data_IF_483947108213
#
_entry.id   IF_483947108213
#
_cell.length_a   1.000
_cell.length_b   1.000
_cell.length_c   1.000
_cell.angle_alpha   90.00
_cell.angle_beta   90.00
_cell.angle_gamma   90.00
#
_symmetry.space_group_name_H-M   'P 1'
#
loop_
_entity.id
_entity.type
_entity.pdbx_description
1 polymer ?
#
# COMPACT_ATOMS: atom_id res chain seq x y z
N UNK A 1 -9.83 -19.15 6.48
CA UNK A 1 -9.03 -19.96 5.82
C UNK A 1 -9.11 -19.35 4.89
N UNK A 2 -7.34 -18.60 4.12
CA UNK A 2 -7.35 -18.32 2.93
C UNK A 2 -7.53 -19.26 1.71
N UNK A 3 -7.62 -19.33 0.96
CA UNK A 3 -8.30 -20.10 -0.20
C UNK A 3 -6.49 -20.21 -1.42
N UNK A 4 -6.51 -21.80 -1.44
CA UNK A 4 -5.13 -22.20 -1.67
C UNK A 4 -4.89 -21.24 -3.03
N UNK A 5 -5.32 -20.58 -4.07
CA UNK A 5 -5.08 -19.85 -4.72
C UNK A 5 -4.85 -18.84 -4.51
N UNK A 6 -5.08 -17.48 -2.92
CA UNK A 6 -5.00 -16.23 -2.94
C UNK A 6 -2.80 -16.80 -2.29
N UNK A 7 -2.75 -17.57 -1.63
CA UNK A 7 -1.36 -18.24 -1.38
C UNK A 7 -0.45 -18.30 -2.57
N UNK A 8 -1.01 -19.30 -3.37
CA UNK A 8 -0.19 -19.36 -4.86
C UNK A 8 0.31 -17.98 -5.61
N UNK A 9 -0.79 -17.07 -5.70
CA UNK A 9 -0.80 -16.03 -6.06
C UNK A 9 0.25 -14.79 -5.68
N UNK A 10 0.14 -14.50 -3.87
CA UNK A 10 1.29 -14.20 -3.30
C UNK A 10 2.67 -14.77 -3.42
N UNK A 11 2.75 -16.14 -3.52
CA UNK A 11 3.93 -16.32 -4.04
C UNK A 11 4.59 -16.00 -5.02
N UNK A 12 3.93 -16.09 -5.68
CA UNK A 12 4.23 -15.48 -7.40
C UNK A 12 4.11 -14.14 -7.58
N UNK A 13 3.78 -13.27 -6.78
CA UNK A 13 4.23 -11.87 -6.67
C UNK A 13 5.35 -11.82 -6.01
N UNK A 14 5.51 -12.75 -4.65
CA UNK A 14 6.94 -12.60 -4.48
C UNK A 14 8.17 -13.24 -5.15
N UNK A 15 7.93 -14.00 -5.57
CA UNK A 15 8.72 -14.52 -6.71
C UNK A 15 9.15 -13.72 -8.29
N UNK A 16 8.37 -13.33 -8.86
CA UNK A 16 8.25 -12.32 -10.25
C UNK A 16 8.28 -11.34 -9.04
N UNK A 17 8.61 -10.67 -7.92
CA UNK A 17 9.30 -9.28 -7.42
C UNK A 17 10.62 -9.76 -7.14
N UNK A 18 10.98 -11.12 -6.80
CA UNK A 18 12.38 -11.72 -6.71
C UNK A 18 13.21 -11.74 -8.10
N UNK A 19 12.39 -11.89 -8.90
CA UNK A 19 13.25 -12.10 -10.54
C UNK A 19 13.09 -11.16 -11.39
N UNK A 20 12.65 -10.05 -10.90
CA UNK A 20 12.39 -8.16 -11.88
C UNK A 20 13.06 -7.32 -11.88
N UNK A 21 14.20 -7.32 -10.50
CA UNK A 21 14.64 -6.32 -9.72
C UNK A 21 14.09 -4.82 -9.93
N UNK A 22 12.51 -5.09 -9.48
CA UNK A 22 11.79 -3.69 -9.49
C UNK A 22 11.01 -4.36 -7.96
N UNK A 23 11.61 -4.01 -6.96
CA UNK A 23 11.19 -4.44 -5.55
C UNK A 23 9.86 -3.53 -5.20
N UNK A 24 8.82 -4.29 -5.15
CA UNK A 24 7.55 -2.89 -4.12
C UNK A 24 8.43 -3.25 -2.62
N UNK A 25 8.10 -2.29 -2.12
CA UNK A 25 9.06 -2.44 -0.94
C UNK A 25 7.69 -2.13 0.45
N UNK A 26 6.49 -2.05 -0.16
CA UNK A 26 4.95 -2.28 0.52
C UNK A 26 4.33 -3.03 -0.28
N UNK A 27 3.75 -4.20 0.77
CA UNK A 27 2.57 -5.01 0.43
C UNK A 27 1.84 -5.10 1.59
N UNK A 28 0.53 -4.14 1.62
CA UNK A 28 -0.46 -4.32 2.42
C UNK A 28 -1.41 -5.17 1.92
N UNK A 29 -1.97 -6.00 2.79
CA UNK A 29 -3.21 -6.74 2.50
C UNK A 29 -4.32 -5.67 3.56
N UNK A 30 -5.88 -5.76 2.52
CA UNK A 30 -6.99 -5.85 3.24
C UNK A 30 -7.60 -6.96 3.99
N UNK A 31 -7.77 -6.47 5.38
CA UNK A 31 -8.62 -7.50 6.05
C UNK A 31 -9.61 -8.46 5.65
N UNK A 32 -10.17 -8.23 4.80
CA UNK A 32 -11.22 -9.46 3.64
C UNK A 32 -10.44 -9.94 2.61
N UNK A 33 -9.33 -9.85 2.53
CA UNK A 33 -8.20 -10.74 1.22
C UNK A 33 -8.91 -10.53 0.01
N UNK A 34 -9.37 -9.52 0.08
CA UNK A 34 -9.75 -9.16 -1.65
C UNK A 34 -9.29 -7.98 -2.20
N UNK A 35 -8.14 -7.29 -1.51
CA UNK A 35 -7.55 -6.28 -2.36
C UNK A 35 -5.79 -6.20 -1.90
N UNK A 36 -4.64 -6.03 -2.33
CA UNK A 36 -3.82 -5.42 -1.80
C UNK A 36 -3.08 -3.95 -2.96
N UNK A 37 -2.37 -3.30 -1.26
CA UNK A 37 -1.82 -2.14 -1.88
C UNK A 37 -0.01 -2.20 -1.83
N UNK A 38 0.44 -1.61 -3.35
CA UNK A 38 1.79 -1.80 -3.70
C UNK A 38 2.19 -0.09 -3.92
N UNK A 39 3.92 -0.07 -3.40
CA UNK A 39 4.39 0.77 -3.99
C UNK A 39 5.78 0.79 -4.33
N UNK A 40 6.39 1.48 -5.47
CA UNK A 40 7.51 1.19 -6.01
C UNK A 40 8.63 2.36 -5.56
N UNK A 41 9.42 2.00 -4.95
CA UNK A 41 10.27 3.25 -4.75
C UNK A 41 11.87 3.34 -5.32
N UNK A 42 11.72 3.03 -6.26
CA UNK A 42 13.26 3.12 -7.19
C UNK A 42 13.10 3.18 -8.33
N UNK A 43 13.33 5.09 -8.45
CA UNK A 43 13.55 5.77 -9.54
C UNK A 43 13.34 7.34 -9.42
N UNK A 44 14.11 8.33 -10.21
CA UNK A 44 14.25 9.45 -10.41
C UNK A 44 12.82 10.16 -10.98
N UNK A 45 12.06 8.93 -11.74
CA UNK A 45 10.73 9.44 -12.44
C UNK A 45 9.84 8.37 -12.20
N UNK A 46 9.94 8.05 -11.16
CA UNK A 46 8.04 7.07 -10.43
C UNK A 46 7.13 7.54 -9.52
N UNK A 47 6.21 8.00 -9.71
CA UNK A 47 5.74 8.61 -8.82
C UNK A 47 5.22 8.16 -7.22
N UNK A 48 5.31 8.51 -6.23
CA UNK A 48 5.24 8.41 -4.84
C UNK A 48 3.97 7.84 -4.74
N UNK A 49 3.24 6.97 -5.64
CA UNK A 49 1.89 6.67 -5.35
C UNK A 49 1.59 5.11 -4.99
N UNK A 50 0.55 4.47 -4.38
CA UNK A 50 0.40 3.33 -4.01
C UNK A 50 -0.86 3.12 -4.99
N UNK A 51 -0.81 2.14 -5.78
CA UNK A 51 -1.06 0.75 -6.45
C UNK A 51 -2.54 0.37 -5.27
N UNK A 52 -3.82 0.00 -6.18
CA UNK A 52 -4.73 -0.79 -5.09
C UNK A 52 -4.92 -1.89 -5.91
N UNK A 53 -5.15 -3.09 -6.06
CA UNK A 53 -5.62 -4.01 -6.80
C UNK A 53 -6.17 -5.29 -6.02
N UNK A 54 -7.20 -5.97 -7.09
CA UNK A 54 -7.92 -7.19 -6.52
C UNK A 54 -7.33 -8.19 -6.39
N UNK A 55 -7.00 -8.89 -5.21
CA UNK A 55 -6.58 -10.16 -5.35
C UNK A 55 -7.52 -11.35 -6.09
N UNK A 56 -8.71 -11.18 -6.43
CA UNK A 56 -9.42 -12.46 -7.45
C UNK A 56 -9.11 -12.21 -8.73
N UNK A 57 -8.83 -11.17 -9.23
CA UNK A 57 -8.84 -10.87 -10.68
C UNK A 57 -7.17 -10.82 -10.99
N UNK A 58 -6.61 -9.97 -10.30
CA UNK A 58 -5.03 -9.57 -9.97
C UNK A 58 -4.96 -8.27 -11.18
N UNK A 59 -6.24 -7.78 -11.27
CA UNK A 59 -6.83 -6.32 -11.66
C UNK A 59 -6.45 -4.99 -11.21
N UNK A 60 -5.72 -3.75 -11.99
CA UNK A 60 -5.42 -2.52 -10.84
C UNK A 60 -7.02 -2.24 -10.76
N UNK A 61 -7.39 -1.58 -9.55
CA UNK A 61 -8.75 -1.02 -9.11
C UNK A 61 -7.98 0.66 -8.98
N UNK A 62 -7.22 1.23 -8.32
CA UNK A 62 -6.93 2.71 -8.54
C UNK A 62 -5.05 3.06 -7.84
N UNK A 63 -5.06 4.34 -8.44
CA UNK A 63 -3.77 4.96 -7.21
C UNK A 63 -4.14 6.09 -6.56
N UNK A 64 -3.71 5.96 -5.69
CA UNK A 64 -3.65 6.63 -4.27
C UNK A 64 -2.20 7.67 -4.43
N UNK A 65 -2.69 9.23 -5.14
CA UNK A 65 -1.69 10.11 -5.48
C UNK A 65 -1.77 11.35 -4.03
N UNK A 66 -0.47 11.74 -3.95
CA UNK A 66 -0.33 12.68 -3.30
C UNK A 66 1.29 12.77 -2.42
N UNK A 67 1.73 12.06 -1.87
CA UNK A 67 2.85 11.81 -1.25
C UNK A 67 4.11 13.04 -2.58
N UNK A 68 4.80 13.50 -1.73
CA UNK A 68 5.03 14.93 -2.50
C UNK A 68 6.55 14.37 -2.81
N UNK A 69 7.46 13.30 -1.98
CA UNK A 69 8.54 13.48 -1.43
C UNK A 69 8.99 11.52 -1.42
N UNK A 70 10.25 11.21 -1.73
CA UNK A 70 10.48 9.89 -2.08
C UNK A 70 10.11 9.16 -1.36
N UNK A 71 9.45 7.46 -1.42
CA UNK A 71 9.56 6.50 -0.78
C UNK A 71 8.39 6.42 -0.25
N UNK A 72 7.22 5.39 -0.45
CA UNK A 72 6.56 5.41 0.62
C UNK A 72 7.05 3.99 1.34
N UNK A 73 7.28 3.78 2.92
CA UNK A 73 8.16 2.84 3.31
C UNK A 73 6.75 2.06 4.12
N UNK A 74 5.64 2.84 4.55
CA UNK A 74 4.74 2.26 5.28
C UNK A 74 3.09 2.21 4.54
N UNK A 75 2.58 1.02 4.66
CA UNK A 75 0.91 1.23 4.35
C UNK A 75 -0.13 0.16 5.35
N UNK A 76 -0.78 0.27 5.95
CA UNK A 76 -1.63 -0.79 6.56
C UNK A 76 -3.49 -0.52 6.30
N UNK A 77 -4.02 -1.21 5.79
CA UNK A 77 -5.49 -1.06 6.21
C UNK A 77 -5.86 -1.07 7.09
N UNK A 78 -7.31 -0.16 7.50
CA UNK A 78 -8.32 0.04 8.79
C UNK A 78 -8.79 -1.66 8.72
N UNK A 79 -8.97 -1.90 10.13
CA UNK A 79 -9.56 -3.14 10.47
C UNK A 79 -10.81 -3.58 9.50
N UNK A 80 -11.53 -2.04 9.32
CA UNK A 80 -12.89 -2.36 8.51
C UNK A 80 -12.89 -2.96 7.00
N UNK A 81 -11.03 -2.48 6.81
CA UNK A 81 -10.94 -2.16 4.93
C UNK A 81 -11.08 -1.02 4.54
N UNK A 82 -12.25 0.15 4.93
CA UNK A 82 -12.44 1.20 4.28
C UNK A 82 -11.61 2.73 4.15
N UNK A 83 -10.58 2.19 5.46
CA UNK A 83 -8.99 2.88 5.02
C UNK A 83 -8.39 2.01 4.83
N UNK A 84 -7.21 2.79 4.28
CA UNK A 84 -5.51 2.83 4.12
C UNK A 84 -4.94 4.00 4.96
N UNK A 85 -3.90 3.64 5.37
CA UNK A 85 -2.80 4.80 5.84
C UNK A 85 -1.40 4.58 4.80
N UNK A 86 -0.73 5.71 4.89
CA UNK A 86 0.39 5.51 4.19
C UNK A 86 1.22 6.40 4.59
N UNK A 87 2.47 6.27 4.75
CA UNK A 87 3.58 6.53 5.53
C UNK A 87 4.52 6.52 4.91
N UNK A 88 4.82 7.93 4.37
CA UNK A 88 6.21 8.30 3.54
C UNK A 88 7.60 8.42 4.73
N UNK A 89 8.70 8.17 3.73
CA UNK A 89 9.90 8.41 4.30
C UNK A 89 10.76 10.14 3.55
N UNK A 90 10.14 10.36 3.08
CA UNK A 90 10.36 12.13 2.21
C UNK A 90 10.21 12.86 2.90
N UNK A 91 8.57 13.03 2.51
CA UNK A 91 7.66 13.73 2.80
C UNK A 91 6.96 13.63 4.33
N UNK A 92 7.46 12.86 5.08
CA UNK A 92 7.51 13.21 6.52
C UNK A 92 5.61 13.05 6.85
N UNK A 93 5.13 12.48 6.32
CA UNK A 93 3.25 12.57 6.38
C UNK A 93 2.78 11.20 6.49
N UNK A 94 1.88 10.96 7.49
CA UNK A 94 1.23 9.83 7.17
C UNK A 94 -0.33 10.47 6.44
N UNK A 95 -0.60 9.87 5.61
CA UNK A 95 -1.85 9.88 4.77
C UNK A 95 -2.72 9.16 5.01
N UNK A 96 -4.02 8.97 5.10
CA UNK A 96 -5.44 8.59 5.08
C UNK A 96 -5.94 8.44 4.06
N UNK A 97 -6.20 7.31 3.48
CA UNK A 97 -7.14 7.45 1.83
C UNK A 97 -8.61 6.66 1.97
N UNK A 98 -9.89 6.42 2.04
CA UNK A 98 -10.71 6.33 1.24
C UNK A 98 -10.44 4.99 0.50
N UNK A 99 -10.62 4.23 0.65
CA UNK A 99 -10.14 2.85 -0.34
C UNK A 99 -11.01 2.56 -1.72
N UNK A 100 -12.44 3.55 -1.09
CA UNK A 100 -13.74 3.06 -2.53
C UNK A 100 -13.44 4.33 -3.17
N UNK A 101 -13.52 5.18 -2.92
CA UNK A 101 -13.39 6.46 -3.61
C UNK A 101 -12.01 6.80 -4.08
N UNK A 102 -10.87 6.49 -3.14
CA UNK A 102 -9.11 6.47 -3.72
C UNK A 102 -9.13 7.96 -3.12
N UNK A 103 -9.86 8.88 -2.67
CA UNK A 103 -9.17 9.82 -2.17
C UNK A 103 -8.81 10.14 -0.38
N UNK A 104 -8.10 11.16 -0.65
CA UNK A 104 -7.32 11.50 0.58
C UNK A 104 -8.52 12.25 1.75
N UNK A 105 -8.50 11.60 2.88
CA UNK A 105 -9.23 11.65 3.75
C UNK A 105 -8.54 12.52 4.93
N UNK A 106 -6.98 12.51 5.36
CA UNK A 106 -6.43 13.08 6.24
C UNK A 106 -4.70 13.23 6.24
N UNK A 107 -4.04 13.88 6.23
CA UNK A 107 -2.76 14.22 6.38
C UNK A 107 -2.17 14.62 7.93
N UNK A 108 -0.99 13.69 8.32
CA UNK A 108 -0.49 13.93 9.41
C UNK A 108 0.75 14.05 9.36
N UNK A 109 1.18 15.37 9.93
CA UNK A 109 3.12 15.73 9.51
C UNK A 109 3.43 15.14 10.45
N UNK A 110 4.60 14.26 10.36
CA UNK A 110 5.60 14.45 11.52
C UNK A 110 6.98 14.60 11.28
N UNK A 111 8.25 15.41 12.31
CA UNK A 111 8.79 15.94 12.19
C UNK A 111 10.17 14.68 12.24
N UNK A 112 9.68 13.73 11.73
CA UNK A 112 10.68 12.48 11.25
C UNK A 112 9.99 11.43 10.01
N UNK A 113 10.75 10.53 9.57
CA UNK A 113 10.22 9.99 8.26
C UNK A 113 9.79 8.85 9.08
N UNK A 114 8.67 8.39 7.89
CA UNK A 114 7.50 7.12 8.50
C UNK A 114 8.19 5.82 8.44
N UNK A 115 8.52 5.18 9.07
CA UNK A 115 8.75 3.64 9.01
C UNK A 115 8.07 2.65 8.75
N UNK A 116 6.96 3.15 9.83
CA UNK A 116 5.38 2.30 9.81
C UNK A 116 4.54 2.91 10.36
N UNK A 117 3.33 2.16 9.68
CA UNK A 117 2.01 2.46 10.28
C UNK A 117 1.12 1.19 10.60
N UNK A 118 -0.04 1.42 11.89
CA UNK A 118 -1.12 0.31 12.21
C UNK A 118 -1.89 1.11 12.13
N UNK A 119 -2.95 0.24 12.18
CA UNK A 119 -4.53 0.67 12.83
C UNK A 119 -4.35 0.13 14.36
N UNK A 120 -5.21 0.72 14.88
CA UNK A 120 -5.55 0.04 16.44
C UNK A 120 -6.68 -1.59 16.06
N UNK A 121 -6.35 -2.49 16.55
CA UNK A 121 -7.73 -3.66 16.37
C UNK A 121 -9.14 -3.06 16.40
N UNK A 122 -9.87 -2.12 16.58
CA UNK A 122 -10.69 -1.43 16.86
C UNK A 122 -10.89 0.05 16.00
N UNK A 123 -9.99 0.48 15.21
CA UNK A 123 -10.46 1.41 14.22
C UNK A 123 -9.44 2.46 14.52
#
# INVERSE_FOLDING_TARGET
MMRLGAFLLLLALILISVYLKKRPYILALSPDYTRYAVSYPIGRLVNNDVDIFSLETGMFLKTLKGHSDRGIFAAAFSPDGKKIATGSLGDKTVRIWDTETGKMLKILHHPSPILRVTFSPDG
#
